data_IF_315926055188
#
_entry.id   IF_315926055188
#
_cell.length_a   1.000
_cell.length_b   1.000
_cell.length_c   1.000
_cell.angle_alpha   90.00
_cell.angle_beta   90.00
_cell.angle_gamma   90.00
#
_symmetry.space_group_name_H-M   'P 1'
#
loop_
_entity.id
_entity.type
_entity.pdbx_description
1 polymer ?
#
# COMPACT_ATOMS: atom_id res chain seq x y z
N UNK A 1 15.87 -1.03 5.89
CA UNK A 1 14.48 -0.43 5.31
C UNK A 1 13.80 0.68 6.32
N UNK A 2 14.53 1.59 4.84
CA UNK A 2 13.91 3.25 4.74
C UNK A 2 12.34 2.99 4.17
N UNK A 3 11.70 3.96 4.45
CA UNK A 3 10.53 4.30 3.82
C UNK A 3 10.05 3.82 2.16
N UNK A 4 11.17 4.28 1.41
CA UNK A 4 11.28 3.76 0.35
C UNK A 4 11.12 2.05 0.09
N UNK A 5 12.19 1.70 0.57
CA UNK A 5 12.56 -0.03 0.52
C UNK A 5 11.06 -0.32 0.91
N UNK A 6 10.54 -0.02 2.04
CA UNK A 6 9.19 -0.59 2.01
C UNK A 6 7.84 -0.44 1.03
N UNK A 7 7.64 1.10 0.37
CA UNK A 7 7.29 1.23 -0.61
C UNK A 7 7.30 0.31 -2.03
N UNK A 8 8.78 0.13 -2.38
CA UNK A 8 9.25 -0.88 -3.33
C UNK A 8 8.59 -2.18 -3.53
N UNK A 9 9.06 -3.07 -2.17
CA UNK A 9 8.72 -4.41 -1.72
C UNK A 9 7.50 -4.61 -1.29
N UNK A 10 6.79 -3.58 -1.27
CA UNK A 10 4.86 -3.46 -1.35
C UNK A 10 4.70 -3.36 -3.04
N UNK A 11 5.50 -2.54 -3.54
CA UNK A 11 4.20 -2.94 -5.44
C UNK A 11 5.00 -4.09 -5.81
N UNK A 12 6.10 -4.57 -5.55
CA UNK A 12 6.87 -6.02 -6.30
C UNK A 12 5.47 -7.13 -6.12
N UNK A 13 5.32 -6.89 -4.26
CA UNK A 13 4.57 -8.03 -4.03
C UNK A 13 2.94 -8.10 -4.48
N UNK A 14 2.45 -6.67 -4.74
CA UNK A 14 1.19 -6.21 -5.47
C UNK A 14 1.13 -6.87 -7.20
N UNK A 15 2.49 -6.63 -7.78
CA UNK A 15 2.39 -6.69 -8.84
C UNK A 15 2.61 -8.48 -9.33
N UNK A 16 2.53 -9.45 -8.17
CA UNK A 16 2.44 -11.07 -8.28
C UNK A 16 1.27 -11.41 -7.80
N UNK A 17 -0.20 -10.20 -6.92
CA UNK A 17 -0.54 -10.73 -6.32
C UNK A 17 -1.90 -11.39 -7.77
N UNK A 18 -2.72 -12.26 -7.07
CA UNK A 18 -3.54 -12.83 -8.15
C UNK A 18 -4.61 -12.03 -8.02
N UNK A 19 -5.43 -11.77 -6.75
CA UNK A 19 -6.58 -11.45 -6.61
C UNK A 19 -6.43 -10.37 -5.64
N UNK A 20 -7.58 -9.58 -5.07
CA UNK A 20 -7.83 -8.26 -4.53
C UNK A 20 -7.54 -8.87 -2.79
N UNK A 21 -8.12 -9.82 -2.48
CA UNK A 21 -7.83 -10.53 -1.00
C UNK A 21 -6.30 -10.40 -0.73
N UNK A 22 -5.37 -11.32 -1.97
CA UNK A 22 -3.39 -11.05 -1.40
C UNK A 22 -3.38 -9.87 -1.50
N UNK A 23 -4.22 -8.68 -2.65
CA UNK A 23 -3.59 -7.57 -2.25
C UNK A 23 -3.61 -6.65 -0.82
N UNK A 24 -5.19 -7.08 -0.31
CA UNK A 24 -5.18 -6.48 0.92
C UNK A 24 -4.46 -7.28 2.22
N UNK A 25 -3.89 -8.38 1.80
CA UNK A 25 -3.48 -9.05 3.02
C UNK A 25 -2.09 -8.60 2.72
N UNK A 26 -1.77 -8.39 1.56
CA UNK A 26 -0.03 -7.45 1.52
C UNK A 26 0.27 -6.66 2.07
N UNK A 27 -0.74 -5.36 1.83
CA UNK A 27 -0.82 -4.00 2.44
C UNK A 27 -1.23 -4.26 3.85
N UNK A 28 -2.09 -4.86 4.74
CA UNK A 28 -1.98 -5.14 6.12
C UNK A 28 -0.87 -5.76 7.00
N UNK A 29 -0.44 -6.71 6.28
CA UNK A 29 1.22 -7.14 6.54
C UNK A 29 2.53 -6.18 6.25
N UNK A 30 2.10 -5.68 5.47
CA UNK A 30 3.04 -4.27 5.65
C UNK A 30 3.16 -3.17 7.04
N UNK A 31 1.44 -2.76 7.11
CA UNK A 31 1.30 -1.67 7.40
C UNK A 31 1.74 -2.51 9.60
N UNK A 32 1.17 -4.02 9.31
CA UNK A 32 1.50 -4.76 11.01
C UNK A 32 3.36 -5.18 11.16
N UNK A 33 4.31 -5.53 10.38
CA UNK A 33 5.63 -5.27 10.02
C UNK A 33 6.15 -4.08 10.77
N UNK A 34 5.55 -2.93 10.12
CA UNK A 34 6.04 -1.79 10.32
C UNK A 34 5.61 -1.21 11.91
N UNK A 35 4.35 -1.54 12.19
CA UNK A 35 3.87 -1.38 13.47
C UNK A 35 4.53 -2.09 14.65
N UNK A 36 5.24 -3.28 14.32
CA UNK A 36 5.94 -4.71 15.18
C UNK A 36 7.56 -4.05 15.31
N UNK A 37 7.92 -3.21 14.64
CA UNK A 37 9.38 -2.26 14.09
C UNK A 37 8.99 -1.32 14.89
N UNK A 38 8.19 -0.63 16.12
CA UNK A 38 8.22 0.48 16.69
C UNK A 38 7.80 1.55 16.19
N UNK A 39 7.43 1.82 14.70
CA UNK A 39 7.00 2.89 13.75
C UNK A 39 5.93 3.42 14.62
N UNK A 40 6.35 5.14 14.47
CA UNK A 40 4.93 6.04 14.74
C UNK A 40 3.97 6.05 14.12
N UNK A 41 2.60 5.84 14.08
CA UNK A 41 1.38 6.08 13.15
C UNK A 41 2.09 6.85 11.96
N UNK A 42 2.64 8.38 12.38
CA UNK A 42 2.86 9.28 11.34
C UNK A 42 3.84 8.43 10.44
N UNK A 43 5.15 7.85 10.83
CA UNK A 43 5.92 7.05 9.49
C UNK A 43 4.89 6.09 8.80
N UNK A 44 4.11 5.24 9.47
CA UNK A 44 3.40 4.22 8.44
C UNK A 44 2.42 5.19 7.72
N UNK A 45 1.98 6.22 7.99
CA UNK A 45 0.81 6.87 7.22
C UNK A 45 1.81 7.84 5.77
N UNK A 46 2.90 8.04 6.56
CA UNK A 46 3.85 8.61 5.08
C UNK A 46 4.10 7.44 4.36
N UNK A 47 4.46 6.21 4.75
CA UNK A 47 4.89 5.18 4.47
C UNK A 47 3.60 4.81 2.80
N UNK A 48 2.25 4.56 3.60
CA UNK A 48 1.16 4.33 2.94
C UNK A 48 0.92 5.64 1.81
N UNK A 49 1.07 6.68 2.35
CA UNK A 49 0.77 8.02 1.48
C UNK A 49 1.78 8.09 0.23
N UNK A 50 2.96 8.20 0.66
CA UNK A 50 3.86 7.42 -0.93
C UNK A 50 4.02 6.27 -1.72
N UNK A 51 3.38 5.18 -0.83
CA UNK A 51 2.86 4.09 -1.33
C UNK A 51 1.94 4.25 -2.50
N UNK A 52 0.37 4.95 -1.78
CA UNK A 52 -0.37 5.53 -2.80
C UNK A 52 0.02 6.32 -3.93
N UNK A 53 0.65 7.22 -3.90
CA UNK A 53 1.23 7.87 -5.22
C UNK A 53 2.11 7.27 -6.46
N UNK A 54 2.88 6.19 -5.68
CA UNK A 54 3.23 5.03 -6.43
C UNK A 54 2.61 4.34 -7.10
N UNK A 55 1.50 3.58 -6.48
CA UNK A 55 0.64 2.97 -7.06
C UNK A 55 -0.33 3.75 -8.01
N UNK A 56 -0.40 5.25 -7.69
CA UNK A 56 -1.57 5.94 -8.27
C UNK A 56 -0.75 6.03 -9.77
N UNK A 57 0.46 6.69 -10.05
CA UNK A 57 1.69 6.64 -11.20
C UNK A 57 1.66 5.02 -11.78
N UNK A 58 1.43 3.72 -11.54
CA UNK A 58 1.89 2.78 -11.79
C UNK A 58 0.36 2.40 -12.51
N UNK A 59 -0.98 2.79 -11.86
CA UNK A 59 -2.02 2.87 -12.56
C UNK A 59 -2.08 3.99 -14.17
N UNK A 60 -1.87 4.75 -14.25
CA UNK A 60 -1.84 5.32 -15.21
C UNK A 60 -0.86 4.62 -16.52
N UNK A 61 -0.30 4.64 -15.92
CA UNK A 61 0.96 3.66 -16.70
C UNK A 61 0.43 2.19 -17.61
N UNK A 62 -0.37 1.70 -16.87
CA UNK A 62 -0.94 0.16 -16.59
C UNK A 62 -2.12 0.06 -17.07
N UNK A 63 -3.05 0.89 -17.59
CA UNK A 63 -4.46 1.05 -17.48
C UNK A 63 -5.35 0.07 -19.08
N UNK A 64 -4.43 -0.90 -18.80
CA UNK A 64 -4.87 -1.99 -20.01
C UNK A 64 -4.79 -3.00 -19.91
N UNK A 65 -3.59 -3.27 -18.64
CA UNK A 65 -3.05 -5.08 -17.82
C UNK A 65 -3.81 -4.97 -16.79
N UNK A 66 -4.23 -6.61 -16.79
CA UNK A 66 -4.90 -7.39 -15.74
C UNK A 66 -4.26 -6.80 -14.33
N UNK A 67 -2.97 -5.95 -14.29
CA UNK A 67 -3.07 -5.24 -13.24
C UNK A 67 -3.48 -4.40 -12.57
N UNK A 68 -4.34 -3.60 -13.65
CA UNK A 68 -5.10 -2.30 -13.25
C UNK A 68 -5.74 -2.35 -11.81
N UNK A 69 -7.01 -3.55 -11.70
CA UNK A 69 -7.51 -3.55 -11.04
C UNK A 69 -6.93 -4.22 -9.39
N UNK A 70 -5.58 -4.41 -9.52
CA UNK A 70 -5.10 -5.10 -8.32
C UNK A 70 -4.45 -3.52 -7.90
N UNK A 71 -4.15 -2.62 -8.75
CA UNK A 71 -3.78 -1.17 -7.95
C UNK A 71 -4.73 -0.44 -7.79
N UNK A 72 -5.74 -0.70 -8.58
CA UNK A 72 -7.10 0.54 -8.25
C UNK A 72 -8.06 0.16 -6.88
N UNK A 73 -7.38 -1.77 -6.23
CA UNK A 73 -7.89 -2.04 -5.13
C UNK A 73 -6.91 -1.48 -3.97
N UNK A 74 -5.33 -1.61 -4.26
CA UNK A 74 -4.81 -0.80 -3.31
C UNK A 74 -4.63 -0.20 -2.89
N UNK A 75 -5.45 0.95 -3.81
CA UNK A 75 -5.40 2.57 -3.42
C UNK A 75 -6.50 2.65 -2.35
N UNK A 76 -7.64 1.32 -2.70
CA UNK A 76 -8.91 1.93 -2.06
C UNK A 76 -8.32 1.29 -0.76
N UNK A 77 -7.37 -0.25 -0.58
CA UNK A 77 -6.95 -0.19 0.79
C UNK A 77 -6.48 0.47 1.71
N UNK A 78 -5.22 1.31 1.20
CA UNK A 78 -4.36 2.27 1.39
C UNK A 78 -5.18 3.47 1.75
N UNK A 79 -6.14 4.07 1.26
CA UNK A 79 -7.71 5.00 1.72
C UNK A 79 -8.28 4.48 2.75
N UNK A 80 -8.62 3.54 2.96
CA UNK A 80 -9.28 3.23 4.17
C UNK A 80 -8.48 3.45 5.51
N UNK A 81 -7.24 2.61 4.83
CA UNK A 81 -6.13 2.81 6.23
C UNK A 81 -6.16 4.20 6.29
N UNK A 82 -5.68 5.36 5.42
CA UNK A 82 -5.60 7.10 6.20
C UNK A 82 -6.80 6.98 6.60
N UNK A 83 -7.85 6.80 6.56
CA UNK A 83 -9.35 7.50 7.46
C UNK A 83 -9.03 6.54 8.80
N UNK A 84 -9.26 5.34 8.55
CA UNK A 84 -8.88 5.02 10.32
C UNK A 84 -8.26 5.45 11.18
N UNK A 85 -6.30 6.09 10.58
CA UNK A 85 -5.90 6.32 11.63
C UNK A 85 -6.16 8.18 11.42
N UNK A 86 -6.83 8.66 10.90
CA UNK A 86 -7.30 10.17 11.30
C UNK A 86 -8.23 10.14 12.05
N UNK A 87 -9.10 9.60 12.34
CA UNK A 87 -9.97 9.09 13.21
C UNK A 87 -9.77 8.24 14.80
N UNK A 88 -8.11 8.06 14.86
CA UNK A 88 -7.81 7.96 16.12
C UNK A 88 -7.11 8.65 16.87
N UNK A 89 -6.93 9.76 16.39
CA UNK A 89 -6.14 11.06 16.97
C UNK A 89 -7.15 11.94 17.93
#
# INVERSE_FOLDING_TARGET
MTTDEYVTTIIEQIEVAKDDKEVERIIQIAVTKMEERKKNGFIIQRCMDKLGIAIQDLQVLESSNSRWNCYRFALICIGKLTVKNVIKD
#
